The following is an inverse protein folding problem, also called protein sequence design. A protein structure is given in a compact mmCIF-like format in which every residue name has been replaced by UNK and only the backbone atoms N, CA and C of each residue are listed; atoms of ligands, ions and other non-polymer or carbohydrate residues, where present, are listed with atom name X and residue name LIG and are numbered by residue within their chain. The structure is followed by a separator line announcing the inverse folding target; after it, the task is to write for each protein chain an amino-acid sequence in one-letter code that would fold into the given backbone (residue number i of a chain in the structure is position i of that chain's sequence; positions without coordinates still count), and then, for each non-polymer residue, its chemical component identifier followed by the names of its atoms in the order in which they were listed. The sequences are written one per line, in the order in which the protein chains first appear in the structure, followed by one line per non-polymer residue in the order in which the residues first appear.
data_IF_114959416199
#
_entry.id   IF_114959416199
#
_cell.length_a   1.000
_cell.length_b   1.000
_cell.length_c   1.000
_cell.angle_alpha   90.00
_cell.angle_beta   90.00
_cell.angle_gamma   90.00
#
_symmetry.space_group_name_H-M   'P 1'
#
loop_
_entity.id
_entity.type
_entity.pdbx_description
1 polymer ?
#
# COMPACT_ATOMS: atom_id res chain seq x y z
N UNK A 1 6.55 32.32 14.61
CA UNK A 1 5.90 32.02 13.30
C UNK A 1 4.43 32.17 12.64
N UNK A 2 3.86 33.53 13.02
CA UNK A 2 2.65 33.69 13.23
C UNK A 2 2.12 33.93 11.56
N UNK A 3 2.90 34.64 10.78
CA UNK A 3 3.03 34.40 9.04
C UNK A 3 2.82 33.08 8.26
N UNK A 4 3.67 32.38 8.64
CA UNK A 4 4.25 31.31 8.32
C UNK A 4 2.42 29.94 8.24
N UNK A 5 2.12 30.30 9.57
CA UNK A 5 0.48 30.04 9.95
C UNK A 5 -0.20 30.56 8.89
N UNK A 6 -0.45 31.20 8.91
CA UNK A 6 -1.40 32.21 7.95
C UNK A 6 -0.83 31.44 6.08
N UNK A 7 0.02 32.02 5.71
CA UNK A 7 0.49 31.41 4.07
C UNK A 7 -0.12 30.22 4.37
N UNK A 8 0.20 28.87 5.24
CA UNK A 8 0.06 27.38 5.02
C UNK A 8 -1.55 27.63 5.11
N UNK A 9 -2.49 28.17 5.82
CA UNK A 9 -4.07 27.90 5.35
C UNK A 9 -4.33 28.70 4.41
N UNK A 10 -3.73 28.74 3.40
CA UNK A 10 -4.28 29.76 2.35
C UNK A 10 -4.38 28.30 1.17
N UNK A 11 -5.91 28.01 1.14
CA UNK A 11 -5.91 26.68 0.10
C UNK A 11 -5.65 26.84 -1.17
N UNK A 12 -5.27 26.22 -2.10
CA UNK A 12 -4.45 26.48 -3.12
C UNK A 12 -3.67 27.55 -3.54
N UNK A 13 -2.99 28.02 -2.61
CA UNK A 13 -1.34 28.73 -3.07
C UNK A 13 -0.25 27.55 -3.21
N UNK A 14 0.05 28.18 -4.47
CA UNK A 14 1.64 27.60 -4.79
C UNK A 14 2.38 28.09 -3.61
N UNK A 15 2.39 29.69 -3.18
CA UNK A 15 3.46 29.83 -2.14
C UNK A 15 3.32 28.98 -0.79
N UNK A 16 2.22 28.40 -0.44
CA UNK A 16 1.79 27.79 0.50
C UNK A 16 2.32 26.28 0.35
N UNK A 17 2.43 25.90 -0.88
CA UNK A 17 2.63 24.50 -0.92
C UNK A 17 4.57 24.48 -1.24
N UNK A 18 4.84 25.27 -1.64
CA UNK A 18 6.32 25.40 -1.31
C UNK A 18 7.04 25.25 -0.06
N UNK A 19 6.44 26.28 0.34
CA UNK A 19 6.73 26.52 1.92
C UNK A 19 6.28 25.43 2.65
N UNK A 20 5.24 24.85 2.47
CA UNK A 20 5.03 23.13 3.28
C UNK A 20 5.99 21.84 2.98
N UNK A 21 6.60 22.34 1.82
CA UNK A 21 7.78 21.10 1.08
C UNK A 21 8.73 21.51 1.79
N UNK A 22 9.04 22.40 1.68
CA UNK A 22 10.43 22.98 2.10
C UNK A 22 10.47 22.66 3.54
N UNK A 23 9.31 22.79 4.70
CA UNK A 23 9.33 22.68 6.13
C UNK A 23 9.20 21.27 6.28
N UNK A 24 8.87 20.45 5.31
CA UNK A 24 8.93 18.59 5.57
C UNK A 24 9.88 18.37 5.25
N UNK A 25 10.71 18.61 4.31
CA UNK A 25 12.47 18.32 3.83
C UNK A 25 13.31 19.11 5.32
N UNK A 26 12.73 19.71 5.83
CA UNK A 26 13.57 20.61 7.34
C UNK A 26 13.51 19.65 8.16
N UNK A 27 11.99 19.17 7.98
CA UNK A 27 11.72 18.51 9.30
C UNK A 27 12.45 16.54 9.49
N UNK A 28 12.77 16.29 8.14
CA UNK A 28 13.24 15.12 7.86
C UNK A 28 14.45 15.28 7.86
N UNK A 29 15.19 16.34 7.61
CA UNK A 29 16.92 16.37 7.40
C UNK A 29 17.19 16.68 9.01
N UNK A 30 16.81 17.73 9.83
CA UNK A 30 17.03 17.11 11.09
C UNK A 30 16.65 16.20 11.64
N UNK A 31 15.56 15.53 11.46
CA UNK A 31 15.28 13.71 12.17
C UNK A 31 16.74 13.20 11.57
N UNK A 32 16.98 13.10 10.73
CA UNK A 32 18.31 12.75 10.33
C UNK A 32 19.23 12.71 10.87
N UNK A 33 19.76 13.91 10.95
CA UNK A 33 20.86 15.00 11.99
C UNK A 33 21.18 14.32 13.02
N UNK A 34 19.39 14.43 13.67
CA UNK A 34 19.60 14.37 15.18
C UNK A 34 19.63 12.52 15.72
N UNK A 35 19.54 11.57 14.57
CA UNK A 35 19.92 10.01 14.90
C UNK A 35 21.03 10.33 14.84
N UNK A 36 21.44 10.92 13.73
CA UNK A 36 23.12 10.50 13.11
C UNK A 36 24.26 11.20 14.08
N UNK A 37 23.62 12.26 15.23
CA UNK A 37 24.87 12.97 15.76
C UNK A 37 23.83 13.15 17.48
N UNK A 38 23.60 12.12 18.12
CA UNK A 38 23.23 11.72 19.27
C UNK A 38 23.50 13.06 20.84
N UNK A 39 24.78 12.89 20.63
CA UNK A 39 25.72 13.55 21.63
C UNK A 39 26.13 15.51 20.94
N UNK A 40 25.65 15.98 20.32
CA UNK A 40 25.85 16.81 19.30
C UNK A 40 24.99 18.13 20.68
N UNK A 41 25.81 19.28 21.01
CA UNK A 41 25.54 20.05 21.75
C UNK A 41 23.96 21.19 21.42
N UNK A 42 23.81 20.84 20.36
CA UNK A 42 22.62 21.68 19.57
C UNK A 42 21.19 20.53 19.64
N UNK A 43 21.83 19.51 19.95
CA UNK A 43 20.22 17.98 20.16
C UNK A 43 19.42 18.56 20.60
N UNK A 44 19.38 19.30 22.15
CA UNK A 44 18.22 19.30 22.56
C UNK A 44 17.23 20.54 22.07
N UNK A 45 17.67 21.46 21.23
CA UNK A 45 17.55 22.69 20.69
C UNK A 45 16.57 22.15 19.39
N UNK A 46 17.67 20.99 18.61
CA UNK A 46 16.95 20.50 17.67
C UNK A 46 15.29 19.95 17.71
N UNK A 47 15.23 19.42 19.11
CA UNK A 47 14.37 18.79 19.67
C UNK A 47 12.89 19.64 19.50
N UNK A 48 13.31 21.10 20.29
CA UNK A 48 12.30 21.59 20.44
C UNK A 48 11.80 22.56 19.13
N UNK A 49 12.97 22.68 17.85
CA UNK A 49 12.77 23.27 16.46
C UNK A 49 11.74 22.19 15.67
N UNK A 50 11.81 20.54 15.72
CA UNK A 50 11.14 20.00 15.07
C UNK A 50 10.04 19.71 15.89
N UNK A 51 9.61 20.40 17.19
CA UNK A 51 8.43 20.13 17.82
C UNK A 51 7.75 21.69 17.49
N UNK A 52 8.39 23.21 17.58
CA UNK A 52 7.55 23.88 16.26
C UNK A 52 7.46 23.64 14.92
N UNK A 53 7.88 23.19 14.13
CA UNK A 53 7.74 22.42 12.99
C UNK A 53 6.54 21.60 13.06
N UNK A 54 6.60 20.65 13.55
CA UNK A 54 5.59 19.61 13.84
C UNK A 54 4.36 20.75 14.10
N UNK A 55 4.32 21.45 14.66
CA UNK A 55 2.76 22.17 15.03
C UNK A 55 2.47 23.18 14.11
N UNK A 56 3.50 23.26 13.26
CA UNK A 56 3.40 24.71 12.26
C UNK A 56 2.42 23.28 11.22
N UNK A 57 3.16 22.50 11.01
CA UNK A 57 2.26 21.16 9.95
C UNK A 57 1.43 20.69 10.35
N UNK A 58 0.78 20.41 11.37
CA UNK A 58 -0.34 19.76 11.47
C UNK A 58 -1.97 20.40 11.04
N UNK A 59 -2.43 19.87 10.40
CA UNK A 59 -3.58 20.53 10.29
C UNK A 59 -4.62 21.02 11.66
N UNK A 60 -5.15 22.23 11.69
CA UNK A 60 -6.21 22.56 12.82
C UNK A 60 -7.28 22.07 12.76
N UNK A 61 -6.75 21.13 13.80
CA UNK A 61 -7.86 19.75 14.26
C UNK A 61 -9.01 20.80 14.86
N UNK A 62 -10.02 20.57 14.73
CA UNK A 62 -11.03 20.95 14.72
C UNK A 62 -11.39 20.52 16.69
N UNK A 63 -11.36 21.52 17.33
CA UNK A 63 -11.57 21.26 18.79
C UNK A 63 -12.32 20.55 19.13
N UNK A 64 -11.74 19.22 20.16
CA UNK A 64 -13.21 18.55 21.28
C UNK A 64 -13.80 19.67 21.38
N UNK A 65 -14.99 19.27 21.63
CA UNK A 65 -16.00 20.25 22.33
C UNK A 65 -15.97 19.60 23.79
N UNK A 66 -15.35 20.66 24.61
CA UNK A 66 -15.24 20.52 25.87
C UNK A 66 -16.63 20.03 26.88
N UNK A 67 -16.61 18.72 26.84
CA UNK A 67 -18.38 17.93 28.06
C UNK A 67 -17.56 18.92 29.58
N UNK A 68 -18.70 19.59 30.04
CA UNK A 68 -19.21 20.61 30.91
C UNK A 68 -20.17 18.88 31.87
N UNK A 69 -19.89 19.07 32.97
CA UNK A 69 -20.22 18.51 34.07
C UNK A 69 -21.78 18.04 33.98
N UNK A 70 -22.12 16.64 34.82
CA UNK A 70 -23.71 15.96 35.09
C UNK A 70 -24.63 15.71 34.03
N UNK A 71 -25.02 14.82 34.23
CA UNK A 71 -25.64 13.70 34.89
C UNK A 71 -25.96 12.55 34.58
N UNK A 72 -26.08 11.68 35.58
CA UNK A 72 -26.64 10.21 35.62
C UNK A 72 -27.35 10.00 34.12
N UNK A 73 -26.58 8.42 34.32
CA UNK A 73 -27.43 7.07 33.86
C UNK A 73 -27.97 7.25 32.03
N UNK A 74 -27.08 7.45 31.28
CA UNK A 74 -27.37 7.45 29.75
C UNK A 74 -26.73 5.76 29.16
N UNK A 75 -27.50 5.28 28.13
CA UNK A 75 -27.18 3.80 27.84
C UNK A 75 -25.67 3.64 27.51
N UNK A 76 -24.53 3.43 26.89
CA UNK A 76 -23.53 3.15 26.31
C UNK A 76 -24.03 3.13 24.88
N UNK A 77 -22.94 3.75 24.18
CA UNK A 77 -23.20 3.71 23.03
C UNK A 77 -23.43 2.36 22.05
N UNK A 78 -24.33 2.13 21.30
CA UNK A 78 -24.94 0.83 20.81
C UNK A 78 -23.41 -0.11 20.91
N UNK A 79 -23.55 -1.61 21.27
CA UNK A 79 -22.55 -2.45 21.29
C UNK A 79 -22.52 -2.93 19.79
N UNK A 80 -21.51 -3.22 19.08
CA UNK A 80 -21.09 -3.60 17.63
C UNK A 80 -21.71 -4.83 17.72
N UNK A 81 -22.52 -5.83 17.04
CA UNK A 81 -22.89 -6.87 16.73
C UNK A 81 -22.07 -7.86 16.52
N UNK A 82 -20.56 -7.02 15.76
CA UNK A 82 -19.73 -8.14 15.22
C UNK A 82 -18.50 -7.77 16.56
N UNK A 83 -19.00 -7.20 17.75
CA UNK A 83 -17.94 -7.38 19.04
C UNK A 83 -17.26 -8.64 19.47
N UNK A 84 -17.51 -9.58 19.41
CA UNK A 84 -17.45 -10.74 19.49
C UNK A 84 -15.87 -11.51 18.39
N UNK A 85 -16.71 -10.78 16.90
CA UNK A 85 -15.70 -10.92 15.79
C UNK A 85 -14.05 -10.15 15.88
N UNK A 86 -14.45 -9.06 16.59
CA UNK A 86 -13.06 -8.35 16.76
C UNK A 86 -12.14 -8.82 17.41
N UNK A 87 -13.21 -9.04 18.96
CA UNK A 87 -12.09 -9.84 19.70
C UNK A 87 -11.26 -11.20 19.53
N UNK A 88 -12.29 -11.94 18.50
CA UNK A 88 -11.61 -13.75 18.09
C UNK A 88 -10.47 -12.78 17.06
N UNK A 89 -10.24 -11.74 16.43
CA UNK A 89 -9.72 -11.52 15.15
C UNK A 89 -8.41 -11.41 16.21
N UNK A 90 -8.46 -9.94 17.14
CA UNK A 90 -7.48 -9.42 17.84
C UNK A 90 -6.57 -10.52 18.87
N UNK A 91 -7.24 -10.86 19.05
CA UNK A 91 -6.32 -11.94 19.86
C UNK A 91 -5.67 -13.03 19.05
N UNK A 92 -6.38 -13.17 17.94
CA UNK A 92 -5.08 -14.64 17.36
C UNK A 92 -3.53 -14.06 17.37
N UNK A 93 -2.79 -14.64 17.77
CA UNK A 93 -1.56 -14.88 17.61
C UNK A 93 -1.03 -14.93 16.34
N UNK A 94 -1.14 -15.99 15.59
CA UNK A 94 -0.97 -16.24 14.00
C UNK A 94 -1.24 -15.40 13.02
N UNK A 95 -2.70 -14.41 12.91
CA UNK A 95 -2.88 -13.57 12.66
C UNK A 95 -1.92 -12.03 12.81
N UNK A 96 -1.52 -11.89 14.10
CA UNK A 96 -0.91 -11.37 14.80
C UNK A 96 0.79 -11.14 13.81
N UNK A 97 1.06 -12.18 13.97
CA UNK A 97 2.69 -12.40 12.73
C UNK A 97 2.86 -12.05 12.00
N UNK A 98 1.29 -11.86 11.33
CA UNK A 98 1.39 -11.59 9.23
C UNK A 98 0.95 -10.26 9.22
N UNK A 99 0.14 -9.67 10.34
CA UNK A 99 -0.62 -8.52 10.05
C UNK A 99 0.16 -7.10 11.09
N UNK A 100 0.98 -7.62 12.12
CA UNK A 100 1.27 -7.21 12.84
C UNK A 100 0.20 -6.37 14.03
N UNK A 101 0.57 -5.77 15.42
CA UNK A 101 0.28 -5.20 16.61
C UNK A 101 -0.91 -4.20 16.38
N UNK A 102 -1.66 -4.04 14.95
CA UNK A 102 -2.51 -3.03 14.23
C UNK A 102 -3.70 -3.10 14.80
N UNK A 103 -4.62 -2.69 15.73
CA UNK A 103 -6.02 -3.25 16.50
C UNK A 103 -6.77 -2.76 15.32
N UNK A 104 -7.80 -3.41 15.26
CA UNK A 104 -8.77 -2.99 14.26
C UNK A 104 -9.79 -1.45 14.13
N UNK A 105 -9.45 -0.92 13.43
CA UNK A 105 -10.26 0.97 13.54
C UNK A 105 -11.87 0.97 13.67
N UNK A 106 -12.64 -0.06 12.92
CA UNK A 106 -13.73 0.24 12.57
C UNK A 106 -14.64 0.56 13.61
N UNK A 107 -15.90 1.81 13.01
CA UNK A 107 -16.64 2.04 14.06
C UNK A 107 -17.76 1.73 13.42
N UNK A 108 -18.23 0.65 12.79
CA UNK A 108 -19.22 0.35 11.73
C UNK A 108 -19.00 -1.40 12.16
N UNK A 109 -20.37 -2.43 12.25
CA UNK A 109 -20.33 -3.88 12.04
C UNK A 109 -19.79 -4.00 10.60
N UNK A 110 -20.34 -2.76 9.27
CA UNK A 110 -19.85 -3.08 8.22
C UNK A 110 -18.81 -2.95 7.61
N UNK A 111 -18.01 -1.96 8.55
CA UNK A 111 -16.80 -1.61 8.21
C UNK A 111 -15.86 -2.29 8.39
N UNK A 112 -16.11 -3.01 9.47
CA UNK A 112 -15.46 -4.33 10.52
C UNK A 112 -15.37 -5.30 9.89
N UNK A 113 -16.61 -5.79 9.36
CA UNK A 113 -16.72 -6.84 8.38
C UNK A 113 -15.34 -6.34 7.33
N UNK A 114 -15.82 -5.69 6.43
CA UNK A 114 -14.64 -5.02 5.24
C UNK A 114 -13.27 -4.91 5.64
N UNK A 115 -12.81 -4.43 7.33
CA UNK A 115 -11.51 -4.12 7.36
C UNK A 115 -10.87 -5.70 7.58
N UNK A 116 -11.40 -6.24 8.14
CA UNK A 116 -11.19 -7.95 8.37
C UNK A 116 -10.95 -8.39 6.92
N UNK A 117 -11.91 -8.50 6.30
CA UNK A 117 -12.04 -9.45 4.81
C UNK A 117 -10.66 -8.97 4.27
N UNK A 118 -10.62 -7.61 4.51
CA UNK A 118 -9.06 -6.98 3.53
C UNK A 118 -8.12 -7.41 4.08
N UNK A 119 -7.84 -7.40 5.59
CA UNK A 119 -6.87 -7.88 6.14
C UNK A 119 -6.77 -9.39 5.93
N UNK A 120 -7.38 -10.47 5.39
CA UNK A 120 -7.38 -11.44 5.47
C UNK A 120 -6.26 -11.89 3.55
N UNK A 121 -6.57 -10.43 2.76
CA UNK A 121 -5.95 -10.54 1.68
C UNK A 121 -4.40 -10.81 2.05
N UNK A 122 -3.89 -10.48 2.74
CA UNK A 122 -2.38 -10.18 3.20
C UNK A 122 -2.16 -11.35 3.65
N UNK A 123 -2.53 -12.40 4.43
CA UNK A 123 -2.53 -13.66 5.11
C UNK A 123 -2.18 -14.42 3.95
N UNK A 124 -1.15 -16.10 3.94
CA UNK A 124 -1.28 -16.89 3.56
C UNK A 124 -2.69 -17.64 3.19
N UNK A 125 -3.05 -18.13 2.18
CA UNK A 125 -4.63 -18.53 1.83
C UNK A 125 -5.15 -19.83 2.75
N UNK A 126 -4.44 -20.25 3.30
CA UNK A 126 -5.06 -21.33 4.32
C UNK A 126 -5.90 -20.71 5.33
N UNK A 127 -5.08 -19.93 5.87
CA UNK A 127 -5.17 -18.98 7.33
C UNK A 127 -6.26 -18.20 6.48
N UNK A 128 -6.24 -17.38 5.68
CA UNK A 128 -7.28 -16.54 5.26
C UNK A 128 -8.55 -17.50 5.14
N UNK A 129 -8.70 -18.53 4.22
CA UNK A 129 -9.71 -19.67 4.18
C UNK A 129 -10.17 -20.06 5.66
N UNK A 130 -9.73 -20.53 6.64
CA UNK A 130 -10.25 -20.64 7.62
C UNK A 130 -10.62 -19.68 8.31
N UNK A 131 -10.38 -18.34 8.28
CA UNK A 131 -10.76 -17.15 9.20
C UNK A 131 -11.53 -16.35 8.52
N UNK A 132 -11.73 -16.84 7.09
CA UNK A 132 -13.18 -16.16 6.98
C UNK A 132 -14.61 -17.39 7.24
N UNK A 133 -13.85 -18.60 6.97
CA UNK A 133 -15.21 -19.22 7.56
C UNK A 133 -15.78 -19.04 8.89
N UNK A 134 -14.79 -18.95 9.52
CA UNK A 134 -14.74 -18.40 11.14
C UNK A 134 -15.18 -17.35 10.92
N UNK A 135 -14.72 -16.36 10.30
CA UNK A 135 -15.62 -14.99 10.34
C UNK A 135 -17.10 -15.08 10.09
N UNK A 136 -17.36 -15.91 8.80
CA UNK A 136 -18.40 -15.90 9.15
C UNK A 136 -19.80 -16.29 9.58
N UNK A 137 -19.25 -17.56 10.11
CA UNK A 137 -20.10 -18.44 11.34
C UNK A 137 -20.26 -17.35 12.62
N UNK A 138 -19.30 -16.29 13.23
CA UNK A 138 -19.32 -15.44 14.19
C UNK A 138 -20.00 -14.48 13.47
N UNK A 139 -20.20 -14.16 12.63
CA UNK A 139 -21.43 -13.04 11.45
C UNK A 139 -22.49 -13.55 11.31
N UNK A 140 -22.94 -14.71 11.43
CA UNK A 140 -24.19 -15.54 11.34
C UNK A 140 -25.14 -15.52 12.50
N UNK A 141 -23.69 -16.14 14.15
CA UNK A 141 -24.24 -16.11 14.92
C UNK A 141 -25.14 -15.23 15.52
N UNK A 142 -24.45 -13.73 15.18
CA UNK A 142 -25.09 -12.16 15.36
C UNK A 142 -26.62 -11.72 14.39
N UNK A 143 -26.51 -13.31 13.34
CA UNK A 143 -27.83 -12.53 12.77
C UNK A 143 -27.72 -12.45 11.22
N UNK A 144 -26.39 -11.97 10.72
CA UNK A 144 -25.93 -11.93 9.47
C UNK A 144 -25.92 -13.19 8.70
N UNK A 145 -26.35 -13.00 7.15
CA UNK A 145 -26.71 -13.52 5.97
C UNK A 145 -25.39 -13.54 5.28
N UNK A 146 -24.48 -14.79 4.34
CA UNK A 146 -23.91 -14.13 3.08
C UNK A 146 -24.48 -13.67 2.44
N UNK A 147 -24.18 -12.60 1.49
CA UNK A 147 -25.32 -11.76 0.86
C UNK A 147 -23.97 -11.87 -1.21
N UNK A 148 -23.95 -12.89 -1.94
CA UNK A 148 -23.41 -12.57 -2.96
C UNK A 148 -23.41 -11.53 -4.28
N UNK A 149 -25.24 -11.09 -3.62
CA UNK A 149 -25.83 -9.88 -4.78
C UNK A 149 -25.47 -8.41 -4.30
N UNK A 150 -24.73 -8.33 -3.40
CA UNK A 150 -24.15 -6.83 -3.01
C UNK A 150 -22.76 -6.72 -3.06
N UNK A 151 -22.28 -6.32 -3.70
CA UNK A 151 -20.57 -6.22 -4.01
C UNK A 151 -20.31 -5.37 -4.85
N UNK A 152 -18.97 -4.57 -4.17
CA UNK A 152 -18.64 -3.55 -5.11
C UNK A 152 -17.55 -4.40 -6.03
N UNK A 153 -17.48 -3.89 -7.09
CA UNK A 153 -16.72 -4.08 -8.44
C UNK A 153 -15.67 -3.87 -8.59
N UNK A 154 -14.48 -4.35 -8.26
CA UNK A 154 -13.07 -4.08 -9.54
C UNK A 154 -13.03 -4.31 -11.15
N UNK A 155 -12.72 -3.28 -11.11
CA UNK A 155 -12.10 -3.85 -12.87
C UNK A 155 -10.88 -4.47 -13.24
N UNK A 156 -11.46 -6.07 -13.53
CA UNK A 156 -10.14 -6.73 -13.93
C UNK A 156 -10.55 -7.64 -14.72
N UNK A 157 -9.53 -8.41 -15.10
CA UNK A 157 -9.83 -9.41 -16.78
C UNK A 157 -10.42 -10.61 -16.27
N UNK A 158 -10.64 -11.09 -15.25
CA UNK A 158 -11.76 -12.06 -14.84
C UNK A 158 -12.73 -11.88 -13.90
N UNK A 159 -14.10 -12.48 -13.86
CA UNK A 159 -14.97 -12.09 -12.61
C UNK A 159 -14.17 -13.28 -11.14
N UNK A 160 -14.39 -12.79 -10.00
CA UNK A 160 -13.99 -13.50 -8.60
C UNK A 160 -14.37 -12.68 -7.33
N UNK A 161 -15.13 -13.37 -6.94
CA UNK A 161 -15.84 -13.21 -5.43
C UNK A 161 -14.65 -13.06 -4.42
N UNK A 162 -13.78 -11.86 -3.76
CA UNK A 162 -12.74 -12.03 -3.16
C UNK A 162 -13.42 -12.41 -1.73
N UNK A 163 -14.31 -11.51 -1.35
CA UNK A 163 -15.11 -12.24 -0.21
C UNK A 163 -16.64 -11.10 -0.31
N UNK A 164 -17.91 -12.58 0.16
CA UNK A 164 -19.31 -11.65 0.37
C UNK A 164 -19.71 -10.95 1.23
N UNK A 165 -20.58 -10.01 0.64
CA UNK A 165 -21.28 -9.07 1.12
C UNK A 165 -21.76 -9.79 2.45
N UNK A 166 -22.41 -9.08 3.75
CA UNK A 166 -23.48 -9.51 4.65
C UNK A 166 -25.22 -9.30 4.21
N UNK A 167 -26.12 -9.81 4.55
CA UNK A 167 -27.23 -9.02 4.52
C UNK A 167 -27.85 -9.46 5.84
N UNK A 168 -29.22 -9.52 6.44
CA UNK A 168 -29.98 -9.59 7.53
C UNK A 168 -29.90 -8.31 9.05
N UNK A 169 -29.30 -9.20 10.01
CA UNK A 169 -28.95 -8.18 11.53
C UNK A 169 -27.97 -7.05 10.93
N UNK A 170 -27.25 -7.58 10.02
CA UNK A 170 -25.60 -6.78 9.77
C UNK A 170 -26.01 -6.81 8.38
N UNK A 171 -25.33 -5.52 7.90
CA UNK A 171 -25.36 -5.37 6.16
C UNK A 171 -24.02 -5.00 5.99
N UNK A 172 -23.13 -5.16 4.77
CA UNK A 172 -22.30 -5.08 4.53
C UNK A 172 -22.08 -5.16 3.04
N UNK A 173 -21.48 -4.72 1.38
CA UNK A 173 -21.28 -4.80 0.97
C UNK A 173 -19.48 -5.92 0.97
N UNK A 174 -19.80 -6.39 -0.26
CA UNK A 174 -18.70 -7.43 0.06
C UNK A 174 -17.64 -7.12 -1.21
N UNK A 175 -16.74 -7.53 -2.14
CA UNK A 175 -15.78 -7.48 -3.01
C UNK A 175 -15.72 -8.69 -3.33
N UNK A 176 -15.63 -8.23 -5.30
CA UNK A 176 -15.26 -8.48 -6.45
C UNK A 176 -14.75 -7.78 -7.64
N UNK A 177 -13.58 -8.79 -8.14
CA UNK A 177 -13.68 -8.55 -9.48
C UNK A 177 -14.37 -8.81 -10.85
N UNK A 178 -14.52 -7.78 -11.60
CA UNK A 178 -15.28 -7.48 -12.63
C UNK A 178 -14.79 -7.67 -14.26
N UNK A 179 -14.75 -8.25 -15.42
CA UNK A 179 -14.47 -7.81 -16.54
C UNK A 179 -15.26 -6.52 -17.01
N UNK A 180 -17.22 -6.88 -16.64
CA UNK A 180 -17.75 -6.19 -17.39
C UNK A 180 -17.61 -4.45 -16.50
N UNK A 181 -16.89 -4.40 -15.46
CA UNK A 181 -16.30 -2.97 -14.64
C UNK A 181 -15.36 -2.74 -15.71
N UNK A 182 -14.17 -3.67 -15.86
CA UNK A 182 -12.95 -3.02 -16.56
C UNK A 182 -13.27 -2.62 -17.97
N UNK A 183 -14.10 -3.37 -18.36
CA UNK A 183 -15.17 -2.98 -20.35
C UNK A 183 -15.25 -1.55 -20.05
N UNK A 184 -15.98 -0.69 -18.86
CA UNK A 184 -16.53 0.26 -18.68
C UNK A 184 -15.18 1.59 -18.49
N UNK A 185 -14.24 0.76 -18.42
CA UNK A 185 -13.19 2.18 -17.84
C UNK A 185 -12.68 2.52 -18.85
N UNK A 186 -12.04 3.87 -18.57
CA UNK A 186 -11.41 4.68 -19.46
C UNK A 186 -10.08 4.32 -20.14
N UNK A 187 -9.27 3.97 -19.31
CA UNK A 187 -8.18 3.24 -19.48
C UNK A 187 -7.96 2.03 -19.98
N UNK A 188 -8.86 1.79 -20.41
CA UNK A 188 -9.40 -0.11 -21.51
C UNK A 188 -9.45 0.24 -23.01
N UNK A 189 -9.91 1.54 -22.95
CA UNK A 189 -10.38 1.98 -24.15
C UNK A 189 -9.74 1.48 -25.69
N UNK A 190 -8.59 1.24 -25.81
CA UNK A 190 -7.71 0.78 -26.84
C UNK A 190 -6.99 -0.37 -26.46
N UNK A 191 -7.65 -1.56 -25.40
CA UNK A 191 -5.97 -2.67 -25.51
C UNK A 191 -7.62 -3.57 -25.16
N UNK A 192 -8.13 -4.19 -26.50
CA UNK A 192 -8.61 -5.44 -26.42
C UNK A 192 -7.92 -6.57 -25.83
N UNK A 193 -6.63 -6.71 -26.27
CA UNK A 193 -6.30 -8.04 -25.46
C UNK A 193 -4.45 -7.81 -25.42
N UNK A 194 -4.51 -9.01 -24.12
CA UNK A 194 -2.94 -8.79 -24.41
C UNK A 194 -1.72 -8.71 -22.77
N UNK A 195 -1.02 -8.12 -23.03
CA UNK A 195 -0.10 -7.72 -21.80
C UNK A 195 -0.95 -6.58 -21.33
N UNK A 196 -0.77 -5.83 -22.15
CA UNK A 196 -1.07 -4.08 -21.44
C UNK A 196 -2.93 -4.24 -21.23
N UNK A 197 -3.50 -4.92 -21.57
CA UNK A 197 -4.64 -5.25 -20.85
C UNK A 197 -4.67 -5.96 -19.39
N UNK A 198 -4.43 -6.79 -19.51
CA UNK A 198 -3.88 -7.28 -17.78
C UNK A 198 -3.21 -6.17 -16.73
N UNK A 199 -2.57 -5.04 -17.62
CA UNK A 199 -1.86 -4.64 -16.70
C UNK A 199 -2.46 -3.35 -16.16
N UNK A 200 -3.45 -2.60 -17.26
CA UNK A 200 -4.19 -1.83 -16.90
C UNK A 200 -5.63 -2.29 -15.79
N UNK A 201 -5.99 -3.56 -15.91
CA UNK A 201 -6.56 -4.40 -14.94
C UNK A 201 -5.62 -3.90 -13.81
N UNK A 202 -4.20 -4.13 -13.18
CA UNK A 202 -3.70 -4.45 -12.28
C UNK A 202 -3.16 -3.04 -11.81
N UNK A 203 -3.17 -1.79 -12.56
CA UNK A 203 -3.45 -0.29 -12.23
C UNK A 203 -4.43 -0.24 -11.56
N UNK A 204 -6.22 -0.57 -11.97
CA UNK A 204 -6.94 -0.13 -11.59
C UNK A 204 -6.96 -1.05 -10.45
N UNK A 205 -6.82 -2.16 -10.18
CA UNK A 205 -7.18 -2.70 -8.58
C UNK A 205 -6.05 -1.92 -7.85
N UNK A 206 -5.02 -1.44 -8.52
CA UNK A 206 -3.71 -0.82 -7.18
C UNK A 206 -4.47 0.65 -6.89
N UNK A 207 -5.03 1.52 -7.84
CA UNK A 207 -5.90 2.49 -7.55
C UNK A 207 -7.00 2.30 -6.56
N UNK A 208 -7.82 1.60 -6.99
CA UNK A 208 -9.16 0.89 -5.89
C UNK A 208 -8.68 0.60 -4.81
N UNK A 209 -7.52 0.03 -4.65
CA UNK A 209 -7.32 -0.38 -3.09
C UNK A 209 -6.48 0.82 -1.94
N UNK A 210 -5.84 1.61 -3.07
CA UNK A 210 -5.76 2.78 -2.65
C UNK A 210 -6.54 3.61 -1.79
N UNK A 211 -7.93 3.68 -2.50
CA UNK A 211 -9.48 4.39 -1.76
C UNK A 211 -9.39 3.36 -1.12
N UNK A 212 -9.79 2.35 -0.94
CA UNK A 212 -10.44 1.43 0.28
C UNK A 212 -9.95 0.70 1.12
N UNK A 213 -7.95 1.04 1.21
CA UNK A 213 -7.39 0.12 2.29
C UNK A 213 -6.45 0.87 3.00
N UNK A 214 -7.07 1.54 3.77
CA UNK A 214 -5.92 2.75 5.03
C UNK A 214 -4.50 2.33 5.31
N UNK A 215 -4.68 0.98 4.92
CA UNK A 215 -2.77 0.08 5.56
C UNK A 215 -2.11 0.59 4.54
N UNK A 216 -2.61 0.88 3.31
CA UNK A 216 -1.53 1.03 2.65
C UNK A 216 -0.37 1.95 3.13
N UNK A 217 0.81 2.12 1.96
CA UNK A 217 1.56 2.43 2.13
C UNK A 217 2.40 2.58 0.53
N UNK A 218 3.43 3.49 -0.17
CA UNK A 218 4.46 3.37 -0.88
C UNK A 218 5.25 3.23 -0.66
N UNK A 219 6.23 2.79 -1.19
CA UNK A 219 7.73 2.80 -1.01
C UNK A 219 8.30 3.40 -2.73
N UNK A 220 7.54 3.76 -3.15
CA UNK A 220 8.31 4.52 -4.57
C UNK A 220 9.03 5.20 -5.01
N UNK A 221 10.82 5.22 -5.34
CA UNK A 221 11.61 5.79 -5.11
C UNK A 221 11.32 7.44 -5.68
N UNK A 222 10.88 7.16 -7.00
CA UNK A 222 10.42 8.25 -8.00
C UNK A 222 9.33 9.06 -6.89
N UNK A 223 8.76 9.19 -6.27
CA UNK A 223 7.80 9.52 -5.76
C UNK A 223 9.07 10.60 -4.57
N UNK A 224 9.06 8.84 -3.35
CA UNK A 224 9.53 9.72 -2.71
C UNK A 224 10.86 8.56 -1.98
N UNK A 225 11.65 9.18 -1.93
CA UNK A 225 13.14 7.99 -1.63
C UNK A 225 13.57 7.39 -0.54
N UNK A 226 13.35 8.10 0.71
CA UNK A 226 14.01 7.82 2.02
C UNK A 226 12.89 7.27 2.84
N UNK A 227 11.99 7.02 2.32
CA UNK A 227 11.27 6.19 3.27
C UNK A 227 9.69 5.46 2.81
N UNK A 228 8.89 4.69 3.85
CA UNK A 228 7.50 3.62 3.53
C UNK A 228 6.63 4.93 3.89
N UNK A 229 5.54 5.53 3.20
CA UNK A 229 4.65 6.71 3.47
C UNK A 229 3.30 6.32 3.21
N UNK A 230 2.58 6.29 4.17
CA UNK A 230 1.27 6.10 4.64
C UNK A 230 0.31 6.88 3.09
N UNK A 231 -0.51 6.35 2.42
CA UNK A 231 -0.98 7.08 1.49
C UNK A 231 -2.68 7.11 2.04
N UNK A 232 -3.03 6.65 3.41
CA UNK A 232 -4.28 7.21 3.72
C UNK A 232 -3.61 8.84 4.30
N UNK A 233 -2.72 8.45 5.85
CA UNK A 233 -2.42 9.90 6.32
C UNK A 233 -1.99 11.03 5.40
N UNK A 234 -1.24 10.78 3.93
CA UNK A 234 -0.72 11.87 3.03
C UNK A 234 -1.66 11.91 1.93
N UNK A 235 -2.57 12.78 1.59
CA UNK A 235 -3.63 12.68 0.74
C UNK A 235 -2.45 13.08 -0.73
N UNK A 236 -1.02 13.92 -0.49
CA UNK A 236 -0.34 14.63 -1.39
C UNK A 236 0.67 13.27 -1.87
N UNK A 237 0.99 12.67 -0.77
CA UNK A 237 1.59 11.49 -1.17
C UNK A 237 0.81 10.45 -2.07
N UNK A 238 -0.63 10.27 -1.97
CA UNK A 238 -1.49 9.78 -2.47
C UNK A 238 -1.74 9.78 -4.08
N UNK A 239 -2.10 11.23 -4.25
CA UNK A 239 -1.89 11.66 -5.61
C UNK A 239 -1.01 11.62 -6.50
N UNK A 240 0.38 11.94 -5.73
CA UNK A 240 2.24 11.72 -6.67
C UNK A 240 1.98 10.58 -7.00
N UNK A 241 1.55 9.16 -6.12
CA UNK A 241 1.72 7.73 -6.39
C UNK A 241 1.11 7.63 -7.51
N UNK A 242 -0.40 7.94 -7.42
CA UNK A 242 -1.35 7.58 -8.54
C UNK A 242 -0.92 8.30 -9.75
N UNK A 243 -0.83 9.16 -9.78
CA UNK A 243 -0.05 9.94 -11.28
C UNK A 243 1.14 9.68 -11.51
N UNK A 244 2.29 8.98 -10.49
CA UNK A 244 3.07 7.92 -11.33
C UNK A 244 3.24 7.09 -11.58
N UNK A 245 1.99 5.99 -11.55
CA UNK A 245 1.44 5.11 -11.78
C UNK A 245 0.58 5.04 -13.37
N UNK A 246 -0.01 6.37 -13.44
CA UNK A 246 -0.32 6.50 -14.66
C UNK A 246 0.62 6.92 -16.27
N UNK A 247 1.49 7.73 -15.35
CA UNK A 247 3.06 8.32 -16.02
C UNK A 247 3.49 6.98 -16.33
N UNK A 248 3.79 6.38 -15.72
CA UNK A 248 4.66 4.76 -15.93
C UNK A 248 4.03 3.84 -17.16
N UNK A 249 2.19 3.69 -17.03
CA UNK A 249 1.36 2.75 -17.64
C UNK A 249 1.65 3.72 -18.99
N UNK A 250 1.74 4.91 -19.46
CA UNK A 250 1.17 5.37 -20.34
C UNK A 250 3.11 5.42 -21.41
N UNK A 251 3.87 5.43 -20.43
CA UNK A 251 5.16 5.36 -20.93
C UNK A 251 5.38 3.72 -21.39
N UNK A 252 4.31 2.73 -20.85
CA UNK A 252 4.42 1.22 -21.48
C UNK A 252 4.09 1.24 -22.21
N UNK A 253 2.77 1.93 -22.36
CA UNK A 253 2.14 1.56 -23.92
C UNK A 253 2.73 2.12 -24.68
N UNK A 254 3.30 3.48 -24.78
CA UNK A 254 4.04 4.18 -26.14
C UNK A 254 5.22 3.38 -26.35
N UNK A 255 5.88 2.45 -25.31
CA UNK A 255 7.04 1.54 -25.30
C UNK A 255 6.65 0.03 -26.73
N UNK A 256 5.18 -0.45 -25.96
CA UNK A 256 5.03 -1.33 -26.93
C UNK A 256 4.19 -1.10 -28.16
N UNK A 257 3.64 0.09 -28.25
CA UNK A 257 3.65 0.96 -29.85
C UNK A 257 4.85 0.84 -30.57
N UNK A 258 5.61 1.20 -30.38
CA UNK A 258 7.05 1.35 -30.93
C UNK A 258 7.71 -0.26 -31.80
N UNK A 259 7.28 -0.66 -30.61
CA UNK A 259 7.96 -2.51 -30.68
C UNK A 259 9.42 -2.48 -30.50
N UNK A 260 9.69 -1.69 -29.99
CA UNK A 260 11.64 -2.12 -29.71
C UNK A 260 11.52 -2.51 -28.12
N UNK A 261 12.15 -3.82 -28.56
CA UNK A 261 12.06 -4.90 -27.08
C UNK A 261 13.01 -4.50 -25.78
N UNK A 262 13.82 -3.76 -26.09
CA UNK A 262 14.53 -2.92 -24.88
C UNK A 262 13.69 -2.13 -24.13
N UNK A 263 13.33 -0.79 -24.99
CA UNK A 263 12.53 -0.02 -24.86
C UNK A 263 11.33 -0.39 -23.84
N UNK A 264 10.49 -1.53 -24.28
CA UNK A 264 9.76 -2.23 -23.55
C UNK A 264 9.78 -2.68 -22.50
N UNK A 265 10.84 -3.58 -22.42
CA UNK A 265 11.19 -4.31 -21.11
C UNK A 265 11.97 -3.10 -19.87
N UNK A 266 12.01 -2.16 -20.23
CA UNK A 266 13.03 -0.95 -19.15
C UNK A 266 11.66 -0.50 -18.57
N UNK A 267 10.89 -0.41 -19.73
CA UNK A 267 9.33 0.74 -19.42
C UNK A 267 8.51 -0.71 -18.35
N UNK A 268 8.71 -1.91 -18.49
CA UNK A 268 8.03 -2.92 -17.92
C UNK A 268 9.07 -2.96 -16.43
N UNK A 269 9.86 -2.97 -16.28
CA UNK A 269 10.81 -2.95 -15.24
C UNK A 269 10.53 -2.17 -14.61
N UNK A 270 10.34 -0.48 -14.95
CA UNK A 270 9.88 0.79 -14.19
C UNK A 270 8.14 0.60 -13.67
N UNK A 271 7.42 -0.17 -14.62
CA UNK A 271 5.91 -0.27 -14.45
C UNK A 271 6.05 -1.36 -13.06
N UNK A 272 6.94 -2.58 -13.63
CA UNK A 272 6.91 -3.05 -12.09
C UNK A 272 7.12 -3.13 -10.72
N UNK A 273 8.27 -2.08 -10.82
CA UNK A 273 9.00 -1.30 -9.53
C UNK A 273 7.62 -0.79 -8.99
N UNK A 274 6.47 0.08 -9.67
CA UNK A 274 5.59 0.94 -9.22
C UNK A 274 4.68 0.10 -8.87
N UNK A 275 4.00 -1.08 -9.10
CA UNK A 275 3.36 -2.37 -8.72
C UNK A 275 3.77 -2.33 -7.23
N UNK A 276 4.81 -3.17 -7.22
CA UNK A 276 5.68 -3.42 -5.94
C UNK A 276 6.00 -2.74 -4.65
N UNK A 277 5.90 -1.08 -5.16
CA UNK A 277 5.97 -0.47 -4.11
C UNK A 277 4.50 -0.11 -3.77
N UNK A 278 3.84 -0.54 -4.16
CA UNK A 278 2.56 -0.18 -2.92
C UNK A 278 3.00 -1.13 -2.13
N UNK A 279 2.47 -1.28 -0.72
CA UNK A 279 3.41 -1.92 -0.21
C UNK A 279 2.16 -1.65 1.61
N UNK A 280 2.28 -3.02 2.08
CA UNK A 280 0.95 -3.16 3.58
C UNK A 280 2.26 -2.98 4.43
N UNK A 281 2.13 -1.88 5.62
CA UNK A 281 3.34 -2.49 6.93
C UNK A 281 2.57 -3.33 7.95
N UNK A 282 3.17 -4.25 8.60
CA UNK A 282 3.98 -5.67 7.94
C UNK A 282 3.52 -5.27 6.52
N UNK A 283 4.32 -5.98 5.28
CA UNK A 283 4.45 -6.31 3.90
C UNK A 283 3.12 -7.61 4.28
N UNK A 284 2.35 -7.58 2.78
CA UNK A 284 1.40 -9.16 2.83
C UNK A 284 2.69 -9.99 2.22
N UNK A 285 2.19 -11.25 3.11
CA UNK A 285 2.75 -12.65 2.43
C UNK A 285 3.03 -13.02 1.11
N UNK A 286 3.81 -13.40 0.62
CA UNK A 286 4.04 -13.98 -0.95
C UNK A 286 2.95 -14.70 -1.45
N UNK A 287 2.65 -15.56 -0.54
CA UNK A 287 1.52 -16.15 -1.38
C UNK A 287 0.00 -15.54 -0.81
N UNK A 288 -0.08 -15.05 -0.47
CA UNK A 288 -1.37 -14.08 0.05
C UNK A 288 -2.09 -13.60 -1.11
N UNK A 289 -3.54 -13.41 -0.84
CA UNK A 289 -4.00 -12.56 -2.26
C UNK A 289 -3.69 -11.84 -2.73
N UNK A 290 -3.41 -11.24 -1.65
CA UNK A 290 -2.32 -9.64 -2.55
C UNK A 290 -0.96 -10.34 -3.20
N UNK A 291 -0.18 -11.13 -2.58
CA UNK A 291 1.03 -11.17 -2.94
C UNK A 291 0.96 -12.24 -4.47
N UNK A 292 -0.06 -12.67 -4.79
CA UNK A 292 -0.37 -13.41 -6.01
C UNK A 292 -0.64 -12.84 -7.42
N UNK A 293 -1.09 -11.52 -6.56
CA UNK A 293 -1.61 -10.07 -7.65
C UNK A 293 -0.38 -9.54 -8.08
N UNK A 294 0.33 -9.33 -7.10
CA UNK A 294 1.63 -8.72 -7.54
C UNK A 294 2.65 -9.40 -8.26
N UNK A 295 2.59 -10.86 -8.05
CA UNK A 295 3.56 -11.59 -8.90
C UNK A 295 3.03 -11.89 -10.17
N UNK A 296 1.25 -11.30 -10.78
CA UNK A 296 1.15 -11.64 -11.76
C UNK A 296 1.95 -10.50 -12.46
N UNK A 297 2.38 -9.46 -12.14
CA UNK A 297 2.87 -8.51 -13.15
C UNK A 297 4.42 -8.80 -13.16
N UNK A 298 5.13 -9.70 -12.06
CA UNK A 298 6.53 -10.30 -12.32
C UNK A 298 6.30 -11.68 -13.11
N UNK A 299 5.03 -12.33 -13.63
CA UNK A 299 5.25 -13.42 -14.59
C UNK A 299 5.02 -12.57 -15.69
N UNK A 300 4.09 -11.53 -16.52
CA UNK A 300 4.33 -10.84 -17.41
C UNK A 300 5.39 -9.92 -17.63
N UNK A 301 6.21 -9.14 -16.60
CA UNK A 301 7.71 -8.92 -17.29
C UNK A 301 8.37 -10.25 -17.20
N UNK A 302 8.73 -11.19 -16.60
CA UNK A 302 9.51 -12.58 -17.20
C UNK A 302 9.17 -12.67 -19.11
N UNK A 303 7.94 -13.16 -18.96
CA UNK A 303 7.48 -12.89 -20.88
C UNK A 303 8.17 -11.77 -21.85
N UNK A 304 7.97 -10.70 -21.03
CA UNK A 304 8.77 -9.58 -21.89
C UNK A 304 10.54 -9.41 -22.13
N UNK A 305 10.87 -9.95 -21.17
CA UNK A 305 12.60 -10.32 -20.56
C UNK A 305 13.10 -11.76 -21.68
N UNK A 306 12.14 -12.54 -21.46
CA UNK A 306 12.00 -13.81 -22.49
C UNK A 306 11.96 -13.42 -24.15
N UNK A 307 11.23 -12.21 -24.46
CA UNK A 307 11.15 -11.52 -25.60
C UNK A 307 12.14 -11.00 -26.08
N UNK A 308 13.01 -10.37 -25.33
CA UNK A 308 13.69 -9.46 -25.48
C UNK A 308 15.25 -10.58 -25.39
N UNK A 309 15.24 -11.76 -24.96
CA UNK A 309 16.34 -12.69 -24.93
C UNK A 309 16.23 -13.08 -26.20
N UNK A 310 15.10 -13.53 -27.48
CA UNK A 310 14.49 -13.99 -28.49
C UNK A 310 14.92 -13.21 -29.56
N UNK A 311 15.10 -11.51 -29.33
CA UNK A 311 15.26 -10.73 -30.25
C UNK A 311 17.63 -10.70 -29.99
N UNK A 312 17.95 -11.33 -29.33
CA UNK A 312 19.47 -11.47 -29.52
C UNK A 312 20.03 -10.25 -28.31
N UNK A 313 18.85 -10.05 -27.36
CA UNK A 313 19.82 -9.67 -26.26
C UNK A 313 20.00 -10.09 -25.24
N UNK A 314 21.14 -9.81 -24.41
CA UNK A 314 21.80 -10.72 -22.83
C UNK A 314 21.01 -10.20 -21.57
N UNK A 315 19.22 -10.13 -21.54
CA UNK A 315 18.62 -10.08 -20.59
C UNK A 315 19.05 -11.24 -19.21
N UNK A 316 18.89 -10.52 -17.91
CA UNK A 316 18.92 -11.57 -16.88
C UNK A 316 18.59 -10.52 -16.09
N UNK A 317 17.01 -10.87 -15.51
CA UNK A 317 16.31 -10.36 -14.04
C UNK A 317 16.48 -11.46 -12.92
N UNK A 318 16.49 -10.14 -11.85
CA UNK A 318 16.45 -11.60 -10.44
C UNK A 318 15.93 -10.59 -9.63
N UNK A 319 14.97 -11.71 -8.99
CA UNK A 319 13.98 -11.16 -7.52
C UNK A 319 15.20 -11.67 -6.21
N UNK A 320 15.17 -10.38 -5.84
CA UNK A 320 15.79 -10.16 -4.80
C UNK A 320 14.92 -10.70 -3.41
N UNK A 321 15.55 -11.99 -2.37
CA UNK A 321 14.78 -12.44 -1.47
C UNK A 321 15.78 -13.06 -0.31
N UNK A 322 15.65 -13.81 0.69
CA UNK A 322 16.39 -14.35 1.78
C UNK A 322 17.19 -13.53 2.39
N UNK A 323 18.11 -13.93 2.78
CA UNK A 323 19.00 -12.81 3.84
C UNK A 323 19.49 -11.57 3.22
N UNK A 324 18.98 -10.28 4.03
CA UNK A 324 19.68 -9.19 3.76
C UNK A 324 21.13 -8.89 2.97
N UNK A 325 21.90 -9.90 3.74
CA UNK A 325 23.48 -10.10 3.94
C UNK A 325 23.54 -10.46 2.44
N UNK A 326 23.18 -11.87 1.47
CA UNK A 326 23.46 -12.50 0.98
C UNK A 326 22.98 -11.74 -0.60
N UNK A 327 22.46 -10.25 -0.28
CA UNK A 327 21.88 -9.60 -1.54
C UNK A 327 22.20 -8.18 -1.36
N UNK A 328 22.98 -8.15 -0.78
CA UNK A 328 23.00 -6.34 -0.47
C UNK A 328 23.77 -5.75 -1.48
N UNK A 329 24.80 -6.79 -2.00
CA UNK A 329 25.32 -6.33 -3.38
C UNK A 329 24.50 -6.14 -4.99
N UNK A 330 23.89 -6.67 -4.71
CA UNK A 330 22.51 -6.37 -5.82
C UNK A 330 21.40 -5.49 -5.64
N UNK A 331 21.36 -4.69 -4.62
CA UNK A 331 20.38 -4.08 -4.31
C UNK A 331 20.77 -2.45 -4.48
N UNK A 332 20.27 -1.26 -3.85
CA UNK A 332 20.66 -0.21 -3.69
C UNK A 332 19.00 0.68 -3.14
N UNK A 333 19.38 1.51 -2.23
CA UNK A 333 18.99 2.31 -2.07
C UNK A 333 17.15 1.96 -0.93
N UNK A 334 17.82 0.73 -0.28
CA UNK A 334 17.16 -0.20 0.50
C UNK A 334 16.56 0.52 1.29
N UNK A 335 15.27 0.20 1.69
CA UNK A 335 14.24 0.42 2.82
C UNK A 335 14.21 -0.82 4.00
N UNK A 336 14.31 -0.03 5.17
CA UNK A 336 14.40 -0.92 6.56
C UNK A 336 12.65 -1.08 6.97
N UNK A 337 12.38 -1.74 7.52
CA UNK A 337 11.27 -2.07 8.38
C UNK A 337 11.34 -2.65 9.48
N UNK A 338 11.07 -2.46 11.11
CA UNK A 338 10.87 -2.75 12.24
C UNK A 338 10.04 -3.80 12.78
N UNK A 339 9.32 -4.23 11.60
CA UNK A 339 7.97 -5.04 11.67
C UNK A 339 8.04 -5.54 10.92
N UNK A 340 7.16 -7.22 11.31
CA UNK A 340 6.78 -8.41 9.86
C UNK A 340 7.77 -9.12 9.48
N UNK A 341 7.97 -10.33 9.55
CA UNK A 341 8.97 -11.59 8.80
C UNK A 341 10.13 -11.74 9.60
N UNK A 342 10.99 -12.19 9.09
CA UNK A 342 12.36 -12.69 10.01
C UNK A 342 13.22 -11.61 9.91
N UNK A 343 13.90 -10.58 11.36
CA UNK A 343 14.82 -10.27 11.24
C UNK A 343 16.10 -10.43 10.40
N UNK A 344 16.72 -9.80 9.56
CA UNK A 344 17.60 -9.79 8.81
C UNK A 344 17.07 -10.22 7.51
N UNK A 345 16.17 -10.63 7.10
CA UNK A 345 15.43 -10.96 5.79
C UNK A 345 14.71 -9.88 4.77
N UNK A 346 14.61 -9.95 3.92
CA UNK A 346 14.51 -9.55 2.74
C UNK A 346 12.55 -9.32 2.93
N UNK A 347 12.10 -8.55 2.97
CA UNK A 347 10.27 -9.01 2.92
C UNK A 347 9.56 -8.74 1.85
N UNK A 348 10.26 -7.49 1.01
CA UNK A 348 9.40 -7.64 0.14
C UNK A 348 10.76 -7.14 -1.51
N UNK A 349 10.41 -7.34 -2.81
CA UNK A 349 11.95 -7.29 -3.29
C UNK A 349 10.62 -5.83 -4.09
N UNK A 350 11.34 -4.85 -4.18
CA UNK A 350 10.55 -3.62 -5.11
C UNK A 350 11.06 -3.51 -6.20
N UNK A 351 12.44 -3.22 -6.40
CA UNK A 351 12.88 -3.33 -7.80
C UNK A 351 13.84 -4.77 -8.07
N UNK A 352 13.38 -5.28 -9.16
CA UNK A 352 14.49 -6.68 -9.51
C UNK A 352 15.81 -6.26 -9.66
N UNK A 353 16.91 -6.44 -9.71
CA UNK A 353 18.23 -6.71 -10.21
C UNK A 353 18.02 -6.64 -11.69
N UNK A 354 18.67 -5.82 -12.25
CA UNK A 354 18.54 -6.46 -13.96
C UNK A 354 19.81 -6.46 -14.54
N UNK A 355 20.60 -7.46 -15.44
CA UNK A 355 21.80 -6.71 -16.18
C UNK A 355 21.24 -7.37 -17.83
N UNK A 356 20.88 -5.80 -18.58
CA UNK A 356 20.76 -6.14 -20.04
C UNK A 356 21.63 -5.78 -20.75
N UNK A 357 22.70 -6.89 -21.37
CA UNK A 357 23.65 -6.90 -22.33
C UNK A 357 25.28 -6.35 -20.95
N UNK A 358 25.99 -5.30 -21.37
CA UNK A 358 26.98 -4.82 -20.29
C UNK A 358 25.96 -4.20 -19.18
N UNK A 359 24.83 -3.29 -19.19
CA UNK A 359 24.60 -2.15 -18.47
C UNK A 359 23.99 -3.03 -17.38
N UNK A 360 24.19 -2.76 -16.37
CA UNK A 360 23.34 -3.38 -14.55
C UNK A 360 22.59 -2.48 -13.99
N UNK A 361 21.41 -2.88 -13.68
CA UNK A 361 20.13 -2.39 -12.76
C UNK A 361 19.99 -2.60 -11.70
N UNK A 362 20.63 -2.10 -10.53
CA UNK A 362 20.39 -2.79 -8.94
C UNK A 362 19.45 -2.64 -8.61
N UNK A 363 18.42 -3.34 -7.61
CA UNK A 363 17.35 -3.98 -7.53
C UNK A 363 16.79 -2.97 -5.96
N UNK A 364 16.29 -3.37 -5.51
CA UNK A 364 15.95 -2.31 -4.09
C UNK A 364 14.44 -3.26 -3.51
N UNK A 365 14.80 -3.06 -2.41
CA UNK A 365 14.29 -4.46 -1.20
C UNK A 365 13.78 -3.41 -0.15
N UNK A 366 12.46 -3.68 0.59
CA UNK A 366 12.26 -3.63 2.17
C UNK A 366 12.74 -4.54 2.58
N UNK A 367 13.73 -4.62 4.22
CA UNK A 367 13.88 -5.95 4.71
C UNK A 367 14.11 -5.27 6.33
N UNK A 368 13.75 -6.58 6.98
CA UNK A 368 13.77 -6.41 8.66
C UNK A 368 15.11 -6.17 9.24
N UNK A 369 15.37 -5.10 9.87
CA UNK A 369 16.11 -5.12 10.68
C UNK A 369 16.90 -6.44 11.57
N UNK A 370 17.84 -7.16 12.00
CA UNK A 370 18.01 -7.36 12.91
C UNK A 370 18.53 -7.23 14.24
N UNK A 371 18.22 -5.82 14.57
CA UNK A 371 18.26 -5.66 15.90
C UNK A 371 17.23 -6.03 17.05
#
# INVERSE_FOLDING_TARGET
MQHLHQLLKIENSKLAQLLRFSLYGLEATLNQARTEFPLDPGSEICDEVLQELHSLLQPAVAAPLQQDSGWEDMPLPNALKLSHLREAFDSDPELGYYLGNSPLQSQTDSDLWNEIQRKLLRVPEDLATSWRQRSLALAQEAGARENNSNLYQLPFFRDEIIYPGLSGTVRARGLCLSQKALSNSEIVQNNESGNLYLLAGLLLICIKFIELDPDLHHALKSVFGFDVISLYSNPEQQNQYINALGDRFERTQKAEENAEPLLTLRAWIDMDEAIHSLVFVPPAERYSWWGKLQQESRRILKKVADQANAAGYEVRIRQLSGLYADICALSKDDLQLNCGGVPGEVLTCLRLYARINQEESLGRVLFRSSR
#
